data_IF_344913769357
#
_entry.id   IF_344913769357
#
_cell.length_a   1.000
_cell.length_b   1.000
_cell.length_c   1.000
_cell.angle_alpha   90.00
_cell.angle_beta   90.00
_cell.angle_gamma   90.00
#
_symmetry.space_group_name_H-M   'P 1'
#
loop_
_entity.id
_entity.type
_entity.pdbx_description
1 polymer ?
#
# COMPACT_ATOMS: atom_id res chain seq x y z
N UNK A 1 17.31 -0.42 18.26
CA UNK A 1 16.61 -1.00 17.10
C UNK A 1 17.48 -1.15 15.98
N UNK A 2 17.88 -3.04 15.89
CA UNK A 2 18.93 -3.12 14.35
C UNK A 2 17.66 -3.13 13.54
N UNK A 3 17.61 -3.03 12.58
CA UNK A 3 16.95 -3.11 11.03
C UNK A 3 17.37 -4.54 10.95
N UNK A 4 16.44 -5.18 10.10
CA UNK A 4 16.65 -6.37 9.65
C UNK A 4 17.12 -6.40 7.81
N UNK A 5 17.55 -7.30 8.01
CA UNK A 5 18.08 -7.92 6.06
C UNK A 5 16.89 -7.64 5.03
N UNK A 6 17.70 -6.88 4.25
CA UNK A 6 16.38 -6.62 3.00
C UNK A 6 17.24 -7.03 1.68
N UNK A 7 16.37 -7.48 0.70
CA UNK A 7 17.02 -7.43 -0.71
C UNK A 7 16.41 -5.91 -1.38
N UNK A 8 17.52 -5.79 -2.42
CA UNK A 8 17.24 -4.19 -3.14
C UNK A 8 16.58 -4.68 -4.04
N UNK A 9 15.55 -4.44 -4.03
CA UNK A 9 14.50 -4.78 -5.44
C UNK A 9 13.81 -3.04 -5.84
N UNK A 10 13.68 -2.52 -4.72
CA UNK A 10 12.87 -0.92 -4.95
C UNK A 10 14.15 -0.05 -5.50
N UNK A 11 13.60 0.82 -6.80
CA UNK A 11 14.60 2.62 -6.67
C UNK A 11 14.18 3.05 -5.79
N UNK A 12 14.76 3.05 -4.59
CA UNK A 12 14.73 4.35 -3.63
C UNK A 12 16.60 5.54 -3.48
N UNK A 13 15.85 6.40 -3.16
CA UNK A 13 14.76 6.87 -2.80
C UNK A 13 13.66 7.21 -3.44
N UNK A 14 12.78 7.58 -3.13
CA UNK A 14 11.00 8.18 -4.29
C UNK A 14 11.10 9.57 -4.05
N UNK A 15 11.22 10.20 -4.90
CA UNK A 15 11.05 11.68 -5.03
C UNK A 15 9.79 12.10 -4.13
N UNK A 16 10.25 13.70 -2.94
CA UNK A 16 8.99 14.24 -2.38
C UNK A 16 8.68 15.57 -4.12
N UNK A 17 8.03 15.51 -3.95
CA UNK A 17 7.19 16.68 -5.36
C UNK A 17 6.25 17.53 -4.53
N UNK A 18 6.09 18.72 -4.79
CA UNK A 18 4.48 19.63 -4.57
C UNK A 18 3.90 19.64 -5.71
N UNK A 19 3.06 19.63 -5.14
CA UNK A 19 2.02 19.92 -5.99
C UNK A 19 1.16 21.13 -6.69
N UNK A 20 1.96 22.33 -7.24
CA UNK A 20 2.04 23.66 -7.60
C UNK A 20 0.73 24.76 -7.56
N UNK A 21 0.13 23.56 -8.34
CA UNK A 21 -1.50 24.44 -8.80
C UNK A 21 -2.48 24.01 -7.79
N UNK A 22 -2.55 22.77 -6.82
CA UNK A 22 -3.09 22.54 -6.00
C UNK A 22 -2.68 23.09 -4.41
N UNK A 23 -1.61 23.93 -4.58
CA UNK A 23 -0.76 24.09 -3.00
C UNK A 23 -1.79 25.55 -3.14
N UNK A 24 -1.78 26.04 -4.12
CA UNK A 24 -2.01 27.68 -4.85
C UNK A 24 -3.39 27.55 -4.70
N UNK A 25 -4.37 26.31 -4.74
CA UNK A 25 -5.55 26.30 -4.98
C UNK A 25 -5.99 26.82 -3.34
N UNK A 26 -5.70 25.13 -2.49
CA UNK A 26 -6.04 25.19 -1.39
C UNK A 26 -5.44 26.16 -0.34
N UNK A 27 -4.62 26.86 -0.72
CA UNK A 27 -3.81 27.96 -0.28
C UNK A 27 -2.86 27.12 1.35
N UNK A 28 -2.07 25.98 0.89
CA UNK A 28 -1.86 24.99 1.60
C UNK A 28 -0.13 23.91 0.91
N UNK A 29 0.81 23.64 1.45
CA UNK A 29 1.98 23.54 0.83
C UNK A 29 1.35 22.01 0.53
N UNK A 30 1.11 21.46 -0.53
CA UNK A 30 0.70 19.86 -0.62
C UNK A 30 1.92 19.20 -1.78
N UNK A 31 2.41 18.35 -1.10
CA UNK A 31 3.26 17.52 -1.09
C UNK A 31 3.24 15.80 -1.44
N UNK A 32 4.09 15.68 -2.25
CA UNK A 32 3.72 14.36 -2.60
C UNK A 32 4.90 13.16 -2.69
N UNK A 33 5.29 12.26 -1.83
CA UNK A 33 6.21 11.15 -1.55
C UNK A 33 6.04 10.28 -2.55
N UNK A 34 6.44 10.28 -3.86
CA UNK A 34 6.12 9.53 -5.00
C UNK A 34 6.28 8.02 -5.22
N UNK A 35 5.71 7.53 -3.64
CA UNK A 35 6.22 6.03 -3.57
C UNK A 35 5.45 5.07 -5.15
N UNK A 36 4.61 5.80 -5.49
CA UNK A 36 4.09 4.82 -7.25
C UNK A 36 5.39 4.96 -8.16
N UNK A 37 6.43 5.30 -7.79
CA UNK A 37 7.72 5.25 -9.00
C UNK A 37 8.82 4.14 -8.41
N UNK A 38 8.53 3.58 -6.97
CA UNK A 38 9.63 2.54 -6.09
C UNK A 38 10.24 1.50 -7.39
N UNK A 39 9.42 1.16 -8.39
CA UNK A 39 9.86 0.06 -9.38
C UNK A 39 8.75 -0.36 -10.61
N UNK A 40 9.45 -0.42 -11.75
CA UNK A 40 8.44 -0.58 -12.78
C UNK A 40 7.87 -1.54 -12.79
N UNK A 41 7.53 -2.73 -12.67
CA UNK A 41 6.68 -3.91 -13.03
C UNK A 41 6.11 -4.00 -11.31
N UNK A 42 7.21 -3.65 -10.19
CA UNK A 42 6.91 -3.77 -8.77
C UNK A 42 5.99 -2.22 -8.21
N UNK A 43 6.04 -1.70 -8.92
CA UNK A 43 5.49 -0.30 -8.23
C UNK A 43 4.22 -0.35 -7.49
N UNK A 44 5.05 1.14 -6.43
CA UNK A 44 4.03 1.24 -5.34
C UNK A 44 4.29 0.63 -4.44
N UNK A 45 3.67 1.11 -3.39
CA UNK A 45 3.83 0.74 -1.39
C UNK A 45 4.58 -1.13 -1.30
N UNK A 46 4.22 -1.65 -2.05
CA UNK A 46 4.08 -3.19 -1.59
C UNK A 46 5.72 -3.77 -1.47
N UNK A 47 6.70 -3.35 -2.69
CA UNK A 47 7.93 -3.62 -2.76
C UNK A 47 8.61 -3.08 -1.52
N UNK A 48 8.71 -2.15 -0.93
CA UNK A 48 9.28 -1.70 0.00
C UNK A 48 9.48 -2.90 1.17
N UNK A 49 8.43 -3.20 1.57
CA UNK A 49 7.81 -4.20 2.55
C UNK A 49 8.39 -5.92 1.43
N UNK A 50 8.18 -6.28 0.49
CA UNK A 50 8.65 -7.36 -0.17
C UNK A 50 10.26 -7.49 0.08
N UNK A 51 10.99 -6.10 0.47
CA UNK A 51 12.46 -6.57 0.24
C UNK A 51 13.06 -7.05 1.66
N UNK A 52 12.21 -7.09 2.85
CA UNK A 52 12.12 -7.57 3.80
C UNK A 52 12.00 -9.04 3.70
N UNK A 53 10.16 -9.36 3.61
CA UNK A 53 9.76 -10.71 3.42
C UNK A 53 10.42 -11.44 2.77
N UNK A 54 11.09 -10.88 1.30
CA UNK A 54 11.45 -11.66 0.63
C UNK A 54 12.80 -12.01 0.50
N UNK A 55 14.00 -11.29 1.54
CA UNK A 55 14.85 -11.54 2.27
C UNK A 55 14.85 -12.68 3.10
N UNK A 56 14.17 -12.58 3.81
CA UNK A 56 13.91 -13.64 5.30
C UNK A 56 13.57 -15.16 4.26
N UNK A 57 12.31 -14.70 2.99
CA UNK A 57 12.14 -16.08 2.15
C UNK A 57 13.39 -17.02 1.76
N UNK A 58 13.95 -15.91 0.76
CA UNK A 58 15.75 -16.57 0.17
C UNK A 58 16.14 -17.23 1.76
N UNK A 59 16.52 -16.30 2.55
CA UNK A 59 17.88 -17.11 3.76
C UNK A 59 16.93 -18.24 4.39
N UNK A 60 15.30 -18.72 4.35
CA UNK A 60 14.99 -19.42 4.98
C UNK A 60 15.17 -20.70 3.79
N UNK A 61 15.56 -20.33 2.55
CA UNK A 61 15.66 -21.78 1.11
C UNK A 61 14.73 -21.83 1.05
N UNK A 62 13.51 -20.58 0.92
CA UNK A 62 12.07 -20.98 0.51
C UNK A 62 12.56 -21.24 -1.23
N UNK A 63 11.23 -22.01 -2.00
CA UNK A 63 11.41 -21.95 -3.39
C UNK A 63 9.80 -21.31 -4.14
N UNK A 64 8.95 -21.65 -2.90
CA UNK A 64 7.69 -21.26 -3.58
C UNK A 64 7.55 -20.18 -2.49
N UNK A 65 6.93 -18.77 -2.71
CA UNK A 65 6.14 -17.80 -2.10
C UNK A 65 4.16 -17.84 -1.95
N UNK A 66 3.66 -18.19 -0.97
CA UNK A 66 2.55 -17.62 -1.09
C UNK A 66 2.04 -17.09 -0.37
N UNK A 67 0.78 -15.86 -1.33
CA UNK A 67 0.13 -14.53 -0.93
C UNK A 67 -1.20 -14.60 -1.34
N UNK A 68 -2.36 -14.01 -0.55
CA UNK A 68 -3.62 -13.85 -1.16
C UNK A 68 -4.11 -11.98 -1.38
N UNK A 69 -5.11 -12.14 -2.17
CA UNK A 69 -5.77 -10.55 -2.88
C UNK A 69 -6.75 -10.60 -3.23
N UNK A 70 -7.37 -9.72 -4.34
CA UNK A 70 -8.35 -9.56 -4.73
C UNK A 70 -7.48 -9.75 -6.23
N UNK A 71 -8.24 -10.06 -7.21
CA UNK A 71 -8.10 -10.90 -8.96
C UNK A 71 -7.27 -9.33 -9.22
N UNK A 72 -7.43 -7.61 -8.63
CA UNK A 72 -6.48 -6.88 -9.36
C UNK A 72 -5.50 -6.77 -8.04
N UNK A 73 -5.22 -7.22 -7.39
CA UNK A 73 -4.51 -7.06 -6.46
C UNK A 73 -3.03 -6.38 -6.82
N UNK A 74 -2.83 -5.13 -6.04
CA UNK A 74 -1.43 -4.41 -6.47
C UNK A 74 -0.11 -5.78 -5.36
N UNK A 75 -0.53 -6.24 -4.51
CA UNK A 75 0.08 -6.76 -3.70
C UNK A 75 0.11 -8.30 -4.83
N UNK A 76 -0.85 -8.68 -4.91
CA UNK A 76 -0.14 -10.19 -5.59
C UNK A 76 0.79 -9.86 -6.59
N UNK A 77 0.58 -8.92 -7.52
CA UNK A 77 1.34 -8.68 -8.83
C UNK A 77 2.62 -8.07 -8.10
N UNK A 78 2.76 -7.43 -6.88
CA UNK A 78 4.14 -7.05 -6.77
C UNK A 78 4.69 -7.87 -6.26
N UNK A 79 4.24 -9.20 -5.08
CA UNK A 79 4.91 -10.29 -4.83
C UNK A 79 4.91 -11.44 -6.15
N UNK A 80 4.41 -11.66 -7.20
CA UNK A 80 4.91 -12.23 -8.45
C UNK A 80 5.93 -11.76 -9.23
N UNK A 81 5.81 -10.89 -9.57
CA UNK A 81 7.36 -10.33 -10.35
C UNK A 81 8.45 -10.18 -9.27
N UNK A 82 8.36 -9.72 -7.96
CA UNK A 82 9.36 -10.09 -7.19
C UNK A 82 10.48 -11.30 -6.86
N UNK A 83 8.92 -12.14 -6.55
CA UNK A 83 9.11 -13.54 -6.35
C UNK A 83 9.85 -13.87 -7.83
N UNK A 84 9.47 -14.09 -8.97
CA UNK A 84 10.20 -14.38 -10.38
C UNK A 84 11.90 -13.55 -10.47
N UNK A 85 11.87 -12.21 -10.22
CA UNK A 85 13.12 -11.98 -9.95
C UNK A 85 14.44 -12.33 -9.47
N UNK A 86 13.70 -13.23 -8.09
CA UNK A 86 14.51 -13.73 -7.36
C UNK A 86 14.06 -15.49 -7.21
N UNK A 87 13.94 -16.59 -8.72
CA UNK A 87 14.01 -17.54 -9.09
C UNK A 87 13.12 -17.99 -8.06
N UNK A 88 12.12 -17.57 -7.53
CA UNK A 88 11.01 -18.13 -6.44
C UNK A 88 9.66 -18.54 -7.17
N UNK A 89 9.06 -19.39 -7.27
CA UNK A 89 7.71 -19.82 -7.89
C UNK A 89 6.60 -18.74 -6.62
N UNK A 90 5.72 -18.34 -7.45
CA UNK A 90 4.77 -17.33 -7.04
C UNK A 90 2.85 -18.25 -6.35
N UNK A 91 2.51 -18.44 -5.60
CA UNK A 91 1.12 -18.78 -5.73
C UNK A 91 0.40 -17.64 -5.58
N UNK A 92 -1.01 -17.33 -6.09
CA UNK A 92 -1.53 -16.33 -5.59
C UNK A 92 -3.02 -16.76 -5.59
N UNK A 93 -3.05 -16.97 -4.16
CA UNK A 93 -4.68 -17.00 -3.65
C UNK A 93 -5.65 -15.76 -3.91
N UNK A 94 -6.38 -15.81 -5.04
CA UNK A 94 -7.46 -14.92 -5.26
C UNK A 94 -8.92 -14.88 -5.50
N UNK A 95 -9.46 -13.95 -4.14
CA UNK A 95 -10.77 -13.79 -4.21
C UNK A 95 -11.71 -13.61 -5.40
N UNK A 96 -12.53 -14.80 -5.34
CA UNK A 96 -13.42 -14.29 -6.83
C UNK A 96 -13.91 -15.40 -6.87
N UNK A 97 -14.08 -15.39 -8.61
CA UNK A 97 -14.23 -16.34 -10.29
C UNK A 97 -12.45 -15.66 -10.59
N UNK A 98 -12.49 -16.99 -11.81
CA UNK A 98 -11.28 -16.70 -12.69
C UNK A 98 -11.83 -15.49 -13.66
N UNK A 99 -11.30 -14.60 -14.17
CA UNK A 99 -11.98 -13.78 -14.62
C UNK A 99 -11.81 -14.06 -16.78
N UNK A 100 -12.39 -14.04 -17.09
CA UNK A 100 -12.61 -14.12 -18.54
C UNK A 100 -11.80 -13.04 -19.94
N UNK A 101 -11.27 -12.41 -19.13
CA UNK A 101 -10.30 -11.56 -19.98
C UNK A 101 -9.24 -11.08 -18.68
N UNK A 102 -7.66 -10.99 -19.45
CA UNK A 102 -6.97 -11.28 -18.34
C UNK A 102 -6.08 -9.48 -18.56
N UNK A 103 -6.47 -8.67 -17.89
CA UNK A 103 -5.78 -7.10 -17.97
C UNK A 103 -5.21 -6.87 -16.70
N UNK A 104 -4.35 -5.65 -16.37
CA UNK A 104 -4.33 -4.64 -15.62
C UNK A 104 -2.77 -5.80 -14.29
N UNK A 105 -3.50 -5.80 -13.32
CA UNK A 105 -2.30 -6.57 -12.21
C UNK A 105 -2.27 -7.73 -12.41
N UNK A 106 -3.96 -8.41 -12.85
CA UNK A 106 -3.82 -10.38 -12.76
C UNK A 106 -2.82 -10.32 -14.41
N UNK A 107 -3.41 -9.75 -15.61
CA UNK A 107 -2.51 -10.08 -16.35
C UNK A 107 -0.64 -9.82 -15.99
N UNK A 108 -0.46 -9.08 -15.37
CA UNK A 108 1.18 -8.99 -14.97
C UNK A 108 1.51 -10.21 -14.13
N UNK A 109 0.57 -10.67 -13.39
CA UNK A 109 1.21 -11.79 -12.20
C UNK A 109 1.90 -13.01 -12.75
N UNK A 110 0.06 -13.62 -14.02
CA UNK A 110 0.18 -14.48 -14.65
C UNK A 110 1.69 -14.54 -15.79
N UNK A 111 1.71 -13.30 -16.36
CA UNK A 111 3.07 -13.46 -17.04
C UNK A 111 4.54 -12.95 -16.18
N UNK A 112 4.61 -13.30 -15.26
CA UNK A 112 5.39 -13.07 -14.60
C UNK A 112 5.52 -14.86 -13.57
N UNK A 113 4.82 -15.66 -14.45
CA UNK A 113 4.50 -17.16 -14.06
C UNK A 113 3.66 -17.59 -12.73
N UNK A 114 3.22 -16.89 -11.90
CA UNK A 114 2.54 -16.75 -10.95
C UNK A 114 0.99 -17.76 -11.44
N UNK A 115 1.08 -18.96 -10.65
CA UNK A 115 -0.19 -19.77 -10.06
C UNK A 115 -1.26 -18.94 -9.40
N UNK A 116 -2.26 -18.79 -10.29
CA UNK A 116 -3.70 -18.73 -9.53
C UNK A 116 -4.65 -19.64 -9.06
N UNK A 117 -5.08 -19.44 -7.74
CA UNK A 117 -6.10 -20.34 -7.12
C UNK A 117 -7.58 -19.55 -7.10
N UNK A 118 -8.26 -19.44 -7.33
CA UNK A 118 -9.58 -18.79 -7.18
C UNK A 118 -10.36 -19.14 -6.20
N UNK A 119 -10.76 -18.38 -5.27
CA UNK A 119 -11.73 -19.17 -4.14
C UNK A 119 -12.78 -18.08 -4.10
N UNK A 120 -14.24 -18.80 -3.53
CA UNK A 120 -15.68 -18.03 -3.35
C UNK A 120 -15.31 -17.30 -1.91
N UNK A 121 -16.05 -16.39 -1.43
CA UNK A 121 -16.44 -15.45 -0.68
C UNK A 121 -16.35 -16.47 0.87
N UNK A 122 -17.09 -17.47 1.13
CA UNK A 122 -17.10 -18.59 1.81
C UNK A 122 -15.43 -18.81 2.25
N UNK A 123 -15.10 -19.50 1.27
CA UNK A 123 -13.50 -20.65 1.35
C UNK A 123 -12.40 -19.01 1.71
N UNK A 124 -12.87 -17.56 1.50
CA UNK A 124 -11.94 -16.83 1.67
C UNK A 124 -12.44 -16.42 2.76
N UNK A 125 -13.24 -16.23 3.68
CA UNK A 125 -13.78 -16.42 5.04
C UNK A 125 -12.54 -17.01 6.12
N UNK A 126 -11.95 -18.48 5.37
CA UNK A 126 -11.36 -19.07 5.96
C UNK A 126 -9.91 -19.14 5.33
N UNK A 127 -9.43 -18.41 5.02
CA UNK A 127 -7.97 -17.86 4.60
C UNK A 127 -6.83 -18.67 4.85
N UNK A 128 -6.73 -18.52 6.71
CA UNK A 128 -5.57 -19.17 6.81
C UNK A 128 -5.72 -21.07 6.76
N UNK A 129 -6.63 -21.51 6.97
CA UNK A 129 -7.11 -23.05 6.16
C UNK A 129 -6.45 -23.39 4.75
N UNK A 130 -6.89 -22.31 3.53
CA UNK A 130 -6.65 -21.95 2.75
C UNK A 130 -4.85 -21.79 2.46
N UNK A 131 -4.10 -21.24 3.32
CA UNK A 131 -2.80 -20.87 3.21
C UNK A 131 -2.03 -22.69 3.53
N UNK A 132 -2.80 -22.85 4.81
CA UNK A 132 -1.99 -24.54 5.06
C UNK A 132 -2.66 -25.47 4.05
N UNK A 133 -3.04 -25.27 3.56
CA UNK A 133 -3.92 -26.40 2.21
C UNK A 133 -2.48 -26.06 1.48
N UNK A 134 -2.39 -25.04 0.71
CA UNK A 134 -1.73 -24.96 -0.27
C UNK A 134 -0.48 -24.86 -0.05
N UNK A 135 0.46 -25.03 1.18
CA UNK A 135 1.39 -25.47 1.96
C UNK A 135 1.70 -26.32 1.96
N UNK A 136 0.83 -26.98 2.48
CA UNK A 136 0.76 -28.62 2.78
C UNK A 136 0.60 -29.38 1.24
N UNK A 137 0.11 -28.75 0.48
CA UNK A 137 0.44 -29.64 -1.12
C UNK A 137 2.03 -29.20 -2.02
N UNK A 138 2.12 -28.27 -1.51
CA UNK A 138 3.59 -27.82 -2.18
C UNK A 138 5.07 -28.45 -1.40
N UNK A 139 4.52 -28.43 -0.07
CA UNK A 139 5.94 -29.50 0.37
C UNK A 139 5.50 -31.10 0.25
N UNK A 140 4.48 -31.18 0.03
CA UNK A 140 4.46 -32.82 -0.64
C UNK A 140 4.82 -33.23 -1.63
N UNK A 141 5.39 -32.01 -2.81
CA UNK A 141 5.85 -32.21 -3.90
C UNK A 141 7.44 -31.57 -3.67
N UNK A 142 7.93 -31.35 -2.37
CA UNK A 142 9.29 -31.05 -2.11
C UNK A 142 9.62 -29.89 -1.81
N UNK A 143 8.63 -28.58 -2.67
CA UNK A 143 8.38 -27.35 -2.07
C UNK A 143 8.90 -27.02 -1.24
N UNK A 144 9.62 -25.79 -0.77
CA UNK A 144 9.26 -24.95 1.05
C UNK A 144 9.08 -23.71 0.63
N UNK A 145 7.78 -23.99 0.79
CA UNK A 145 6.45 -22.19 0.91
C UNK A 145 7.20 -21.60 1.78
N UNK A 146 6.69 -20.15 1.41
CA UNK A 146 6.94 -19.02 2.77
C UNK A 146 6.00 -18.21 2.31
N UNK A 147 5.09 -18.44 3.51
CA UNK A 147 3.76 -17.09 3.53
C UNK A 147 3.82 -15.62 3.47
N UNK A 148 3.43 -15.12 2.67
CA UNK A 148 3.44 -13.60 2.63
C UNK A 148 1.30 -13.57 3.09
N UNK A 149 1.36 -12.53 4.28
CA UNK A 149 0.00 -12.00 4.56
C UNK A 149 -0.28 -11.03 3.52
N UNK A 150 -1.88 -11.10 3.28
CA UNK A 150 -2.20 -9.87 2.54
C UNK A 150 -1.68 -8.60 2.75
N UNK A 151 -1.25 -8.26 1.82
CA UNK A 151 -0.32 -6.94 1.87
C UNK A 151 0.99 -6.62 2.63
N UNK A 152 1.83 -7.70 2.69
CA UNK A 152 2.96 -7.71 3.16
C UNK A 152 2.78 -6.96 4.79
N UNK A 153 1.54 -7.61 5.52
CA UNK A 153 0.86 -6.72 6.54
C UNK A 153 1.43 -7.42 7.66
N UNK A 154 2.91 -7.65 7.78
CA UNK A 154 3.08 -8.39 9.51
C UNK A 154 4.52 -7.08 10.00
N UNK A 155 4.65 -7.68 11.34
CA UNK A 155 5.97 -7.16 11.54
C UNK A 155 7.05 -6.70 10.80
N UNK A 156 7.88 -7.88 9.87
CA UNK A 156 8.64 -7.55 9.49
C UNK A 156 8.28 -6.76 8.09
N UNK A 157 7.20 -6.40 7.53
CA UNK A 157 6.78 -5.96 6.53
C UNK A 157 6.60 -4.51 6.75
N UNK A 158 6.72 -4.11 8.00
CA UNK A 158 6.69 -2.93 8.93
C UNK A 158 7.57 -1.67 8.74
N UNK A 159 8.78 -2.44 8.76
CA UNK A 159 10.34 -2.19 8.20
C UNK A 159 10.09 -1.40 6.99
N UNK A 160 9.29 -1.43 5.48
CA UNK A 160 9.56 -1.23 4.69
C UNK A 160 8.98 0.27 4.83
N UNK A 161 8.15 0.59 5.33
CA UNK A 161 7.70 2.11 5.69
C UNK A 161 8.51 2.59 6.79
N UNK A 162 8.42 1.92 7.93
CA UNK A 162 9.74 2.86 8.57
C UNK A 162 10.65 3.17 8.19
N UNK A 163 11.41 2.77 7.32
CA UNK A 163 12.52 3.15 6.63
C UNK A 163 11.95 4.40 5.70
N UNK A 164 10.61 4.22 4.76
CA UNK A 164 10.15 5.45 4.00
C UNK A 164 10.34 6.70 4.89
N UNK A 165 10.19 6.55 6.08
CA UNK A 165 9.97 7.94 7.31
C UNK A 165 11.56 8.57 7.43
N UNK A 166 12.61 7.50 7.19
CA UNK A 166 14.02 7.92 7.02
C UNK A 166 14.50 8.75 5.99
N UNK A 167 13.57 8.13 4.75
CA UNK A 167 14.28 8.63 3.32
C UNK A 167 13.28 10.55 3.27
N UNK A 168 11.79 10.26 4.29
CA UNK A 168 11.04 11.34 3.84
C UNK A 168 11.47 12.37 5.14
N UNK A 169 12.15 12.14 6.05
CA UNK A 169 13.11 13.17 6.94
C UNK A 169 14.15 14.16 6.13
N UNK A 170 14.91 13.20 5.86
CA UNK A 170 15.91 13.76 4.62
C UNK A 170 15.36 15.06 3.80
N UNK A 171 14.35 14.21 2.98
CA UNK A 171 13.35 15.01 1.78
C UNK A 171 12.86 16.12 2.29
N UNK A 172 12.14 16.12 3.94
CA UNK A 172 11.53 17.28 4.47
C UNK A 172 12.65 18.41 5.10
N UNK A 173 13.49 17.92 5.32
CA UNK A 173 14.91 18.94 6.13
C UNK A 173 15.57 19.98 4.75
N UNK A 174 15.89 19.07 2.99
CA UNK A 174 16.05 19.69 2.03
C UNK A 174 15.18 20.05 1.54
N UNK A 175 13.81 20.49 1.93
CA UNK A 175 12.91 21.34 1.57
C UNK A 175 12.43 22.61 2.74
N UNK A 176 12.56 22.43 3.64
CA UNK A 176 12.72 23.07 5.06
C UNK A 176 11.43 22.93 5.74
N UNK A 177 10.46 21.37 5.80
CA UNK A 177 9.42 21.11 6.06
C UNK A 177 9.42 20.83 7.94
N UNK A 178 9.18 21.51 8.39
CA UNK A 178 9.71 21.55 10.59
C UNK A 178 8.30 20.35 10.69
N UNK A 179 7.00 20.81 9.89
CA UNK A 179 5.94 19.84 10.70
C UNK A 179 5.01 19.61 9.17
N UNK A 180 4.48 18.82 9.73
CA UNK A 180 3.63 18.22 8.26
C UNK A 180 2.32 17.21 9.08
N UNK A 181 1.32 17.15 8.10
CA UNK A 181 0.37 15.94 8.26
C UNK A 181 0.78 14.92 7.15
N UNK A 182 0.56 13.87 7.44
CA UNK A 182 1.23 12.62 6.45
C UNK A 182 -0.12 11.68 6.11
N UNK A 183 -0.75 11.96 4.73
CA UNK A 183 -2.04 11.19 4.37
C UNK A 183 -1.43 9.48 4.22
N UNK A 184 -1.66 9.13 3.94
CA UNK A 184 -1.78 7.33 3.24
C UNK A 184 -3.50 6.81 2.89
N UNK A 185 -3.47 5.74 2.01
CA UNK A 185 -4.53 4.74 1.88
C UNK A 185 -4.12 3.79 3.20
N UNK A 186 -5.36 3.19 3.54
CA UNK A 186 -5.33 2.02 4.79
C UNK A 186 -6.10 0.91 4.08
N UNK A 187 -5.50 -0.21 3.60
CA UNK A 187 -6.16 -1.41 2.97
C UNK A 187 -5.51 -2.76 3.70
N UNK A 188 -5.10 -2.93 4.12
CA UNK A 188 -4.35 -4.04 5.04
C UNK A 188 -3.39 -3.67 6.49
N UNK A 189 -3.29 -2.33 6.82
CA UNK A 189 -2.59 -1.38 8.02
C UNK A 189 -1.33 -1.21 7.76
N UNK A 190 -0.46 -2.45 7.23
CA UNK A 190 0.96 -2.32 7.58
C UNK A 190 1.79 -1.16 6.51
N UNK A 191 1.12 -0.26 5.79
CA UNK A 191 1.70 0.84 5.17
C UNK A 191 1.43 2.12 6.56
N UNK A 192 0.40 2.13 6.88
CA UNK A 192 0.50 3.37 7.90
C UNK A 192 0.98 2.69 9.40
N UNK A 193 0.85 1.52 9.62
CA UNK A 193 2.21 0.86 11.00
C UNK A 193 3.42 1.51 10.58
N UNK A 194 3.16 1.18 9.30
CA UNK A 194 5.18 1.15 9.18
C UNK A 194 5.41 2.69 9.53
N UNK A 195 4.31 3.47 9.07
CA UNK A 195 4.80 5.25 9.05
C UNK A 195 4.82 5.41 10.34
N UNK A 196 4.08 4.78 11.23
CA UNK A 196 3.33 5.23 13.04
C UNK A 196 5.26 4.52 13.17
N UNK A 197 5.19 3.23 13.11
CA UNK A 197 6.69 3.01 13.70
C UNK A 197 7.93 3.50 13.46
N UNK A 198 7.97 3.92 11.95
CA UNK A 198 9.53 5.20 11.55
C UNK A 198 9.03 6.22 12.11
N UNK A 199 7.87 7.05 12.25
CA UNK A 199 7.98 8.34 13.35
C UNK A 199 8.64 7.86 14.64
N UNK A 200 7.70 7.27 15.18
CA UNK A 200 8.70 7.21 16.32
C UNK A 200 10.06 6.55 16.72
N UNK A 201 10.71 5.43 15.76
CA UNK A 201 12.15 5.35 15.46
C UNK A 201 13.28 6.57 15.04
N UNK A 202 12.43 7.34 14.36
CA UNK A 202 12.87 8.87 13.87
C UNK A 202 13.10 9.55 14.54
N UNK A 203 12.17 9.65 15.53
CA UNK A 203 12.09 11.06 16.52
C UNK A 203 11.56 12.29 16.03
N UNK A 204 10.37 11.30 14.76
CA UNK A 204 9.44 13.12 14.48
C UNK A 204 7.73 13.14 14.86
N UNK A 205 7.98 11.93 15.72
CA UNK A 205 6.44 12.06 16.16
C UNK A 205 6.08 13.38 16.89
N UNK A 206 7.03 14.11 17.46
CA UNK A 206 6.30 15.18 17.87
C UNK A 206 5.82 16.83 16.75
N UNK A 207 6.58 16.41 15.91
CA UNK A 207 6.73 17.45 14.54
C UNK A 207 5.60 17.23 13.58
N UNK A 208 5.34 15.63 13.00
CA UNK A 208 4.66 14.94 12.08
C UNK A 208 3.79 14.41 12.24
N UNK A 209 2.70 14.28 11.73
CA UNK A 209 1.24 13.51 12.27
C UNK A 209 0.85 12.34 11.28
N UNK A 210 0.40 10.95 11.30
CA UNK A 210 0.07 10.47 10.36
C UNK A 210 -1.08 10.26 10.41
N UNK A 211 -2.08 10.23 9.40
CA UNK A 211 -3.44 10.17 8.94
C UNK A 211 -3.79 9.36 7.82
N UNK A 212 -4.64 8.12 8.04
CA UNK A 212 -4.62 7.07 7.87
C UNK A 212 -6.44 7.30 6.81
N UNK A 213 -6.47 7.17 5.50
CA UNK A 213 -7.83 7.34 5.14
C UNK A 213 -8.22 5.75 4.63
N UNK A 214 -9.39 4.86 5.31
CA UNK A 214 -9.45 3.63 5.08
C UNK A 214 -10.49 3.17 3.76
N UNK A 215 -9.86 2.31 3.40
CA UNK A 215 -10.73 1.78 1.86
C UNK A 215 -11.46 0.53 1.93
N UNK A 216 -11.49 -0.07 2.99
CA UNK A 216 -11.95 -1.24 3.75
C UNK A 216 -12.97 -1.46 5.02
N UNK A 217 -13.55 -2.29 5.77
CA UNK A 217 -13.17 -2.05 6.87
C UNK A 217 -13.70 -0.95 7.78
N UNK A 218 -13.66 -1.01 8.64
CA UNK A 218 -13.91 -0.04 9.90
C UNK A 218 -12.87 0.67 10.65
N UNK A 219 -12.79 2.05 11.02
CA UNK A 219 -11.61 2.84 12.24
C UNK A 219 -11.77 1.30 13.12
N UNK A 220 -12.92 0.57 13.98
CA UNK A 220 -12.10 -0.14 15.37
C UNK A 220 -11.70 -1.46 14.56
N UNK A 221 -11.59 -1.86 13.79
CA UNK A 221 -11.19 -3.26 13.14
C UNK A 221 -9.86 -2.92 12.84
N UNK A 222 -9.35 -1.55 11.93
CA UNK A 222 -7.79 -0.90 11.71
C UNK A 222 -7.15 -0.35 13.06
N UNK A 223 -7.77 0.33 14.12
CA UNK A 223 -7.34 0.53 15.31
C UNK A 223 -6.63 -0.65 15.81
N UNK A 224 -7.16 -1.95 16.26
CA UNK A 224 -6.93 -3.08 16.71
C UNK A 224 -5.97 -3.97 16.12
N UNK A 225 -5.99 -3.59 14.67
CA UNK A 225 -5.10 -3.97 13.58
C UNK A 225 -3.55 -3.78 13.52
N UNK A 226 -4.15 -2.51 13.57
CA UNK A 226 -2.53 -1.66 13.68
C UNK A 226 -2.17 -1.76 14.88
N UNK A 227 -2.73 -1.51 15.92
CA UNK A 227 -1.89 -1.50 17.74
C UNK A 227 -1.46 -2.79 17.54
N UNK A 228 -1.94 -3.73 17.12
CA UNK A 228 -1.57 -4.96 17.49
C UNK A 228 -0.35 -5.40 16.57
N UNK A 229 -0.38 -5.11 15.10
CA UNK A 229 1.53 -5.18 14.33
C UNK A 229 2.41 -3.88 14.93
N UNK A 230 1.69 -3.05 15.62
CA UNK A 230 2.75 -2.04 16.59
C UNK A 230 3.45 -2.32 17.44
N UNK A 231 2.56 -3.19 18.45
CA UNK A 231 2.76 -4.21 19.69
C UNK A 231 4.15 -5.34 19.01
N UNK A 232 3.92 -5.74 18.01
CA UNK A 232 4.60 -7.27 17.60
C UNK A 232 5.29 -6.68 16.89
N UNK A 233 5.80 -5.28 16.64
CA UNK A 233 7.40 -4.88 15.59
C UNK A 233 8.05 -4.15 17.16
N UNK A 234 7.13 -3.71 17.95
CA UNK A 234 8.06 -3.49 19.32
C UNK A 234 8.53 -4.24 19.62
N UNK A 235 7.96 -5.24 20.17
CA UNK A 235 8.60 -6.64 20.37
C UNK A 235 9.33 -7.69 19.87
N UNK A 236 9.10 -7.94 18.95
CA UNK A 236 10.41 -8.06 17.73
C UNK A 236 11.97 -7.33 17.53
N UNK A 237 11.58 -5.96 17.65
CA UNK A 237 12.77 -5.15 17.25
C UNK A 237 13.09 -4.48 18.51
N UNK A 238 12.34 -4.88 19.88
CA UNK A 238 13.41 -4.24 21.24
C UNK A 238 12.85 -2.39 21.16
N UNK A 239 11.62 -2.17 20.48
CA UNK A 239 11.58 -0.63 20.41
C UNK A 239 10.64 -0.38 21.73
N UNK A 240 11.68 0.05 23.01
CA UNK A 240 10.55 0.75 24.24
C UNK A 240 9.92 2.19 24.04
N UNK A 241 9.29 2.54 22.99
CA UNK A 241 9.03 3.75 22.64
C UNK A 241 7.28 3.63 22.41
N UNK A 242 6.23 4.52 22.65
CA UNK A 242 5.32 5.12 22.66
C UNK A 242 5.08 5.30 21.60
N UNK A 243 3.95 4.89 20.30
CA UNK A 243 3.76 5.25 19.07
C UNK A 243 2.27 6.19 19.11
N UNK A 244 2.37 7.00 18.18
CA UNK A 244 1.18 7.84 18.01
C UNK A 244 -0.06 6.83 17.99
N UNK A 245 -0.86 7.73 18.80
CA UNK A 245 -2.45 6.85 18.13
C UNK A 245 -2.77 6.76 16.60
N UNK A 246 -3.63 5.78 16.14
CA UNK A 246 -3.46 6.27 14.94
C UNK A 246 -4.91 6.96 14.79
N UNK A 247 -4.74 7.79 13.85
CA UNK A 247 -5.94 8.50 13.46
C UNK A 247 -6.41 8.32 11.85
N UNK A 248 -7.90 7.47 11.88
CA UNK A 248 -8.36 6.87 10.87
C UNK A 248 -9.43 7.73 10.71
N UNK A 249 -9.74 7.36 8.82
CA UNK A 249 -10.64 8.18 8.07
C UNK A 249 -11.65 7.34 7.42
N UNK A 250 -12.93 6.65 7.89
CA UNK A 250 -13.30 5.24 6.88
C UNK A 250 -14.54 6.51 6.21
N UNK A 251 -15.08 7.40 6.16
CA UNK A 251 -16.00 8.21 5.65
C UNK A 251 -15.92 7.96 3.65
N UNK A 252 -14.40 7.56 3.51
CA UNK A 252 -13.97 7.67 2.30
C UNK A 252 -14.17 6.40 1.08
N UNK A 253 -14.95 5.28 2.04
CA UNK A 253 -14.96 4.06 1.40
C UNK A 253 -15.99 3.43 0.02
N UNK A 254 -16.78 4.50 0.33
CA UNK A 254 -17.99 4.48 -0.59
C UNK A 254 -18.39 3.43 -1.15
N UNK A 255 -18.72 2.73 -1.83
CA UNK A 255 -19.60 1.28 -2.05
C UNK A 255 -19.08 0.05 -1.43
N UNK A 256 -17.98 0.26 -1.01
CA UNK A 256 -17.43 -0.82 -0.55
C UNK A 256 -15.18 -1.25 -1.52
N UNK A 257 -15.14 -2.15 -0.80
CA UNK A 257 -13.80 -2.24 -1.36
C UNK A 257 -13.57 -2.67 -2.92
N UNK A 258 -12.79 -1.89 -3.96
CA UNK A 258 -12.82 -2.21 -5.12
C UNK A 258 -13.56 -1.69 -6.21
N UNK A 259 -14.57 -1.09 -5.47
CA UNK A 259 -15.71 -0.35 -6.19
C UNK A 259 -15.24 1.72 -6.07
N UNK A 260 -15.27 1.93 -7.42
CA UNK A 260 -15.59 3.24 -7.62
C UNK A 260 -16.46 3.99 -8.05
N UNK A 261 -17.05 4.97 -7.85
CA UNK A 261 -18.24 5.90 -9.04
C UNK A 261 -17.99 7.00 -9.56
N UNK A 262 -18.92 7.48 -10.08
CA UNK A 262 -18.81 8.89 -10.45
C UNK A 262 -17.52 10.20 -10.20
N UNK A 263 -17.89 10.17 -8.81
CA UNK A 263 -17.25 11.55 -7.86
C UNK A 263 -15.48 10.92 -8.06
N UNK A 264 -15.18 9.52 -7.39
CA UNK A 264 -13.43 9.38 -7.84
C UNK A 264 -12.88 9.55 -8.97
N UNK A 265 -13.65 8.72 -9.86
CA UNK A 265 -13.31 8.51 -11.24
C UNK A 265 -12.87 10.19 -11.84
N UNK A 266 -13.83 11.40 -11.65
CA UNK A 266 -14.36 12.86 -11.82
C UNK A 266 -12.60 13.69 -11.32
N UNK A 267 -12.57 12.82 -9.74
CA UNK A 267 -11.30 13.47 -9.12
C UNK A 267 -10.00 12.92 -9.69
N UNK A 268 -9.69 11.42 -9.95
CA UNK A 268 -8.80 11.21 -10.65
C UNK A 268 -8.84 12.00 -12.29
N UNK A 269 -9.36 12.50 -12.84
CA UNK A 269 -9.32 13.22 -13.88
C UNK A 269 -8.69 14.32 -13.34
N UNK A 270 -9.85 15.42 -12.72
CA UNK A 270 -9.13 16.24 -12.52
C UNK A 270 -7.57 16.63 -11.47
N UNK A 271 -7.03 15.13 -10.81
CA UNK A 271 -5.82 15.49 -10.21
C UNK A 271 -4.92 15.00 -11.45
N UNK A 272 -4.76 14.49 -12.66
CA UNK A 272 -4.12 14.26 -13.77
C UNK A 272 -4.16 15.55 -14.73
N UNK A 273 -5.54 16.17 -15.17
CA UNK A 273 -4.99 17.24 -15.66
C UNK A 273 -4.69 18.42 -14.61
N UNK A 274 -5.02 18.99 -13.83
CA UNK A 274 -4.06 19.78 -12.75
C UNK A 274 -2.41 19.18 -12.44
N UNK A 275 -2.46 17.97 -12.44
CA UNK A 275 -0.90 17.80 -11.58
C UNK A 275 -0.11 16.99 -12.50
N UNK A 276 -1.23 16.55 -13.62
CA UNK A 276 -0.29 15.20 -13.99
C UNK A 276 -0.23 13.95 -13.20
N UNK A 277 -0.76 13.81 -11.83
CA UNK A 277 -1.26 13.24 -10.98
C UNK A 277 -2.14 12.18 -11.24
N UNK A 278 -1.76 10.96 -11.68
CA UNK A 278 -2.54 9.85 -11.57
C UNK A 278 -3.05 9.07 -10.69
N UNK A 279 -4.08 8.99 -9.99
CA UNK A 279 -4.44 7.97 -8.48
C UNK A 279 -5.58 7.31 -8.94
N UNK A 280 -5.27 5.98 -8.46
CA UNK A 280 -5.73 4.30 -8.60
C UNK A 280 -7.53 4.92 -8.06
N UNK A 281 -8.63 4.14 -8.28
CA UNK A 281 -9.31 4.12 -8.02
C UNK A 281 -10.31 3.79 -6.50
N UNK A 282 -9.36 2.69 -6.41
CA UNK A 282 -9.66 1.52 -5.23
C UNK A 282 -8.97 2.39 -3.84
N UNK A 283 -7.57 2.66 -3.97
CA UNK A 283 -6.83 3.50 -2.98
C UNK A 283 -6.53 4.94 -2.88
N UNK A 284 -5.98 5.31 -3.46
CA UNK A 284 -5.11 6.77 -3.89
C UNK A 284 -5.94 7.48 -3.95
N UNK A 285 -7.04 7.30 -5.10
CA UNK A 285 -7.59 8.28 -5.17
C UNK A 285 -8.78 8.78 -3.73
N UNK A 286 -9.34 7.78 -3.42
CA UNK A 286 -9.69 7.46 -2.20
C UNK A 286 -9.46 8.21 -0.99
N UNK A 287 -7.89 7.95 -0.23
CA UNK A 287 -6.77 8.64 0.46
C UNK A 287 -7.31 9.85 0.20
N UNK A 288 -6.63 10.42 -0.96
CA UNK A 288 -6.81 11.76 -1.51
C UNK A 288 -8.07 12.44 -1.22
N UNK A 289 -9.12 12.29 -1.38
CA UNK A 289 -10.16 12.57 -1.08
C UNK A 289 -10.72 12.95 -0.38
N UNK A 290 -10.11 11.76 0.71
CA UNK A 290 -9.99 12.29 2.23
C UNK A 290 -9.14 13.34 2.55
N UNK A 291 -7.56 13.31 2.28
CA UNK A 291 -7.43 14.87 2.49
C UNK A 291 -7.60 15.86 1.76
N UNK A 292 -8.43 15.80 0.53
CA UNK A 292 -8.80 17.48 -0.02
C UNK A 292 -9.62 17.49 0.99
N UNK A 293 -10.94 16.81 1.40
CA UNK A 293 -12.41 16.98 2.45
C UNK A 293 -11.46 17.58 3.65
N UNK A 294 -10.47 17.08 4.53
CA UNK A 294 -10.31 17.54 6.01
C UNK A 294 -9.34 18.81 5.30
N UNK A 295 -8.77 19.25 4.69
CA UNK A 295 -8.09 20.38 4.43
C UNK A 295 -9.34 21.10 4.21
N UNK A 296 -10.33 21.05 3.24
CA UNK A 296 -11.92 21.86 2.96
C UNK A 296 -12.50 22.07 4.50
N UNK A 297 -12.13 20.94 5.55
CA UNK A 297 -13.38 21.14 6.84
C UNK A 297 -12.49 22.19 8.11
N UNK A 298 -11.21 22.10 7.59
CA UNK A 298 -10.02 23.21 8.34
C UNK A 298 -10.04 21.93 9.08
N UNK A 299 -9.33 20.76 9.41
CA UNK A 299 -9.29 19.42 10.23
C UNK A 299 -7.96 19.39 10.06
N UNK A 300 -6.89 20.32 9.05
CA UNK A 300 -5.73 20.18 9.02
C UNK A 300 -5.30 21.18 9.32
N UNK A 301 -4.31 21.25 10.60
CA UNK A 301 -3.81 22.52 11.10
C UNK A 301 -2.51 22.72 10.99
N UNK A 302 -1.61 21.84 9.94
CA UNK A 302 -0.37 22.61 9.94
C UNK A 302 -0.70 22.78 8.04
N UNK A 303 0.59 23.77 8.04
CA UNK A 303 1.03 24.35 6.65
C UNK A 303 0.83 23.49 5.65
N UNK A 304 1.79 22.20 5.99
CA UNK A 304 2.29 21.49 5.31
C UNK A 304 1.69 19.93 5.21
N UNK A 305 1.54 19.60 3.85
CA UNK A 305 0.50 18.65 3.85
C UNK A 305 1.53 17.59 3.01
N UNK A 306 1.51 15.67 3.49
CA UNK A 306 2.25 14.93 2.21
C UNK A 306 1.60 14.02 2.21
N UNK A 307 1.02 13.87 0.92
CA UNK A 307 0.31 12.77 0.51
C UNK A 307 1.31 11.39 -0.21
N UNK A 308 1.34 10.35 0.29
CA UNK A 308 2.31 9.20 0.64
C UNK A 308 1.42 8.63 -0.33
N UNK A 309 1.85 8.65 -2.11
CA UNK A 309 1.40 7.82 -3.17
C UNK A 309 1.66 6.65 -3.21
N UNK A 310 0.97 5.67 -2.87
CA UNK A 310 0.76 4.35 -2.86
C UNK A 310 1.08 3.84 -3.98
N UNK A 311 0.89 3.96 -5.19
CA UNK A 311 0.91 3.58 -6.47
C UNK A 311 -0.75 2.93 -7.09
N UNK A 312 -1.02 1.93 -7.49
CA UNK A 312 -2.24 1.25 -8.08
C UNK A 312 -2.08 1.65 -9.45
N UNK A 313 -1.60 2.17 -10.69
CA UNK A 313 -1.72 2.61 -12.01
C UNK A 313 -2.35 1.20 -12.54
N UNK A 314 -1.48 0.31 -12.70
CA UNK A 314 -2.07 -0.81 -13.08
C UNK A 314 -3.07 -1.56 -12.83
N UNK A 315 -3.52 -1.14 -11.57
CA UNK A 315 -5.08 -1.86 -11.23
C UNK A 315 -6.34 -0.59 -12.02
N UNK A 316 -5.47 0.58 -12.07
CA UNK A 316 -6.69 1.41 -12.62
C UNK A 316 -6.83 1.34 -13.55
N UNK A 317 -6.14 0.63 -14.49
CA UNK A 317 -6.62 -0.06 -15.94
C UNK A 317 -7.32 -0.97 -15.90
N UNK A 318 -7.98 -1.84 -14.87
CA UNK A 318 -8.96 -2.60 -14.69
C UNK A 318 -10.07 -1.78 -14.55
N UNK A 319 -10.11 -0.73 -14.36
CA UNK A 319 -11.46 0.74 -15.16
C UNK A 319 -11.55 1.10 -15.33
N UNK A 320 -11.10 0.95 -16.97
CA UNK A 320 -10.78 1.77 -18.45
C UNK A 320 -12.36 2.43 -18.62
N UNK A 321 -13.67 1.50 -18.44
CA UNK A 321 -14.76 1.82 -18.45
C UNK A 321 -15.17 2.72 -18.10
N UNK A 322 -14.62 2.78 -16.61
CA UNK A 322 -15.39 3.75 -15.79
C UNK A 322 -14.91 4.83 -15.59
N UNK A 323 -13.65 5.03 -16.09
CA UNK A 323 -12.93 6.36 -16.49
C UNK A 323 -13.31 7.35 -17.97
N UNK A 324 -13.99 5.82 -18.60
CA UNK A 324 -14.03 6.60 -20.04
C UNK A 324 -15.21 7.70 -19.53
N UNK A 325 -16.28 6.43 -19.10
CA UNK A 325 -17.56 7.63 -18.75
C UNK A 325 -16.96 8.40 -18.37
N UNK A 326 -16.46 9.02 -17.22
CA UNK A 326 -15.97 10.01 -16.67
C UNK A 326 -15.77 11.41 -17.80
N UNK A 327 -15.35 11.17 -18.91
CA UNK A 327 -14.89 11.71 -20.00
C UNK A 327 -16.12 12.35 -20.60
N UNK A 328 -17.22 11.38 -20.75
CA UNK A 328 -18.61 11.77 -21.96
C UNK A 328 -19.35 12.39 -21.31
N UNK A 329 -19.72 12.56 -19.48
CA UNK A 329 -20.54 12.70 -18.98
C UNK A 329 -20.42 15.01 -18.81
N UNK A 330 -19.46 15.18 -19.51
CA UNK A 330 -18.99 16.08 -19.53
C UNK A 330 -19.21 16.95 -21.38
N UNK A 331 -19.60 16.33 -21.80
CA UNK A 331 -19.84 17.05 -23.73
C UNK A 331 -21.58 16.53 -23.74
#
# INVERSE_FOLDING_TARGET
MMEPKRTSLARLPTPLVRLNRLSDELKKEVWVKRDDLTEHGCSGNKIRKLEYLLAEAVASGATHVITAGAVQSNHCRATAIAAASLGLECELILRGSEPTSLEGNLLLSKLAGAHCHYVTRETWGQLPDVFELIESMLEQRGARPYSIPIGGSNPLGVWGYARMIDELKSDMESVGIKRSQIFTAVGSGGTYAGILAGLTAYGATASHQAIGVLVSDTVAYFQDKIQSDLILWADQFECNASFQEPILDDRFIGEGYGKAGPVIYELIRKTAKQEGLFLDPVYSAKAFQGMLTRIKEGAVSEDHVIFVHTGGLFGMMAHAQGLSAALEAQT
#
